data_IF_523019654351
#
_entry.id   IF_523019654351
#
_cell.length_a   1.000
_cell.length_b   1.000
_cell.length_c   1.000
_cell.angle_alpha   90.00
_cell.angle_beta   90.00
_cell.angle_gamma   90.00
#
_symmetry.space_group_name_H-M   'P 1'
#
loop_
_entity.id
_entity.type
_entity.pdbx_description
1 polymer ?
#
# COMPACT_ATOMS: atom_id res chain seq x y z
N UNK A 1 19.70 3.87 -11.08
CA UNK A 1 18.74 4.40 -9.65
C UNK A 1 17.73 4.97 -9.53
N UNK A 2 17.12 4.72 -9.51
CA UNK A 2 15.94 6.31 -9.29
C UNK A 2 16.44 7.14 -7.71
N UNK A 3 16.66 8.61 -8.38
CA UNK A 3 16.73 9.55 -6.79
C UNK A 3 15.79 9.36 -5.61
N UNK A 4 15.75 8.99 -4.68
CA UNK A 4 14.80 9.09 -3.49
C UNK A 4 14.56 10.61 -3.37
N UNK A 5 12.90 11.15 -3.57
CA UNK A 5 13.00 12.23 -3.34
C UNK A 5 12.55 12.46 -1.44
N UNK A 6 13.08 13.81 -1.49
CA UNK A 6 12.95 14.91 -0.37
C UNK A 6 11.99 15.53 -0.17
N UNK A 7 11.11 15.12 1.10
CA UNK A 7 10.42 15.67 1.35
C UNK A 7 9.95 16.30 3.10
N UNK A 8 10.56 17.37 3.33
CA UNK A 8 10.99 18.23 4.62
C UNK A 8 9.90 18.03 5.73
N UNK A 9 8.83 17.97 5.23
CA UNK A 9 7.65 17.51 6.07
C UNK A 9 7.33 16.53 6.56
N UNK A 10 7.94 15.33 5.70
CA UNK A 10 7.64 13.81 6.46
C UNK A 10 8.98 13.37 7.84
N UNK A 11 9.86 14.52 7.91
CA UNK A 11 10.81 14.67 9.04
C UNK A 11 10.15 14.43 10.31
N UNK A 12 10.14 13.40 11.29
CA UNK A 12 9.42 13.19 12.58
C UNK A 12 8.31 12.95 12.37
N UNK A 13 7.57 12.42 11.46
CA UNK A 13 6.24 12.09 11.29
C UNK A 13 6.55 10.59 11.34
N UNK A 14 5.10 9.98 11.79
CA UNK A 14 5.10 7.99 11.97
C UNK A 14 4.14 7.57 11.11
N UNK A 15 4.13 6.95 10.45
CA UNK A 15 4.20 5.83 9.34
C UNK A 15 3.93 4.77 9.82
N UNK A 16 1.99 4.06 9.93
CA UNK A 16 1.90 2.80 10.12
C UNK A 16 1.71 2.24 8.64
N UNK A 17 2.76 1.07 8.31
CA UNK A 17 2.83 0.66 6.88
C UNK A 17 2.05 -1.05 7.13
N UNK A 18 0.87 -0.91 6.31
CA UNK A 18 0.45 -2.51 6.01
C UNK A 18 1.31 -3.39 5.21
N UNK A 19 1.84 -4.28 4.98
CA UNK A 19 2.77 -5.41 3.99
C UNK A 19 4.06 -4.80 3.72
N UNK A 20 4.51 -4.67 5.03
CA UNK A 20 5.78 -4.02 4.98
C UNK A 20 7.10 -5.23 4.50
N UNK A 21 6.45 -6.32 5.19
CA UNK A 21 7.39 -7.51 4.68
C UNK A 21 8.22 -7.85 3.66
N UNK A 22 7.57 -6.59 2.44
CA UNK A 22 8.24 -6.75 1.21
C UNK A 22 7.89 -6.34 0.18
N UNK A 23 8.45 -6.32 -0.75
CA UNK A 23 8.26 -5.76 -2.36
C UNK A 23 7.72 -4.08 -1.96
N UNK A 24 6.30 -3.50 -2.25
CA UNK A 24 6.45 -2.20 -2.09
C UNK A 24 6.05 -1.68 -1.13
N UNK A 25 5.74 -2.57 -0.22
CA UNK A 25 5.76 -1.91 1.30
C UNK A 25 6.83 -1.59 1.74
N UNK A 26 8.14 -2.62 1.98
CA UNK A 26 8.97 -2.51 1.89
C UNK A 26 9.87 -1.18 1.48
N UNK A 27 10.08 -1.18 0.02
CA UNK A 27 10.83 -0.08 -0.62
C UNK A 27 10.11 1.14 0.03
N UNK A 28 8.47 1.32 -0.04
CA UNK A 28 7.87 2.68 0.88
C UNK A 28 8.58 2.91 2.23
N UNK A 29 8.85 1.76 2.73
CA UNK A 29 9.68 1.91 4.31
C UNK A 29 10.94 2.44 3.80
N UNK A 30 11.98 1.77 2.88
CA UNK A 30 13.52 2.79 2.85
C UNK A 30 12.99 3.90 2.56
N UNK A 31 12.40 4.29 1.76
CA UNK A 31 12.35 5.76 1.09
C UNK A 31 11.99 6.84 2.03
N UNK A 32 10.84 6.32 3.16
CA UNK A 32 10.02 6.87 4.29
C UNK A 32 11.59 7.17 5.62
N UNK A 33 12.05 6.16 5.77
CA UNK A 33 13.10 6.16 6.79
C UNK A 33 14.39 7.10 5.93
N UNK A 34 14.49 7.24 4.81
CA UNK A 34 15.31 7.76 4.10
C UNK A 34 14.88 9.54 4.46
N UNK A 35 13.47 9.95 4.77
CA UNK A 35 12.65 11.09 4.58
C UNK A 35 12.69 11.32 6.19
N UNK A 36 13.41 10.48 7.54
CA UNK A 36 13.15 11.03 8.92
C UNK A 36 12.24 10.60 8.98
N UNK A 37 11.19 9.42 8.87
CA UNK A 37 9.98 9.19 9.15
C UNK A 37 10.16 8.29 10.09
N UNK A 38 9.18 8.16 11.18
CA UNK A 38 9.39 6.74 12.26
C UNK A 38 8.52 5.61 11.59
N UNK A 39 8.81 4.49 11.41
CA UNK A 39 8.07 3.45 10.95
C UNK A 39 7.52 2.45 11.76
N UNK A 40 6.04 1.91 11.81
CA UNK A 40 5.92 1.07 12.68
C UNK A 40 5.29 -0.31 11.28
N UNK A 41 6.02 -1.16 11.15
CA UNK A 41 6.36 -1.83 9.99
C UNK A 41 5.51 -3.11 10.10
N UNK A 42 4.29 -3.42 9.50
CA UNK A 42 3.16 -4.54 9.81
C UNK A 42 2.96 -5.25 8.30
N UNK A 43 3.24 -6.39 9.18
CA UNK A 43 2.49 -7.74 8.31
C UNK A 43 2.88 -9.02 8.56
N UNK A 44 2.46 -10.32 8.61
CA UNK A 44 2.72 -11.39 8.74
C UNK A 44 3.57 -12.04 9.10
N UNK A 45 4.42 -12.15 8.71
CA UNK A 45 5.53 -12.58 8.67
C UNK A 45 6.89 -11.60 9.30
N UNK A 46 6.76 -12.28 10.81
CA UNK A 46 7.72 -11.31 11.68
C UNK A 46 9.46 -10.91 11.08
N UNK A 47 9.99 -12.71 11.03
CA UNK A 47 11.21 -12.47 10.45
C UNK A 47 11.95 -11.20 9.37
N UNK A 48 10.93 -11.38 8.42
CA UNK A 48 11.09 -10.57 7.23
C UNK A 48 10.84 -9.36 7.92
N UNK A 49 9.73 -8.81 8.80
CA UNK A 49 9.82 -7.24 8.94
C UNK A 49 10.69 -7.29 10.24
N UNK A 50 11.14 -8.10 11.09
CA UNK A 50 12.57 -7.77 11.84
C UNK A 50 14.13 -8.03 11.19
N UNK A 51 14.20 -8.50 9.85
CA UNK A 51 15.08 -8.01 8.60
C UNK A 51 14.93 -6.63 8.30
N UNK A 52 13.88 -6.40 7.95
CA UNK A 52 13.72 -4.66 7.07
C UNK A 52 14.30 -3.79 8.51
N UNK A 53 13.53 -3.92 9.72
CA UNK A 53 13.52 -3.01 10.48
C UNK A 53 15.10 -2.99 10.74
N UNK A 54 15.99 -4.10 11.30
CA UNK A 54 17.13 -4.14 11.23
C UNK A 54 18.11 -3.35 10.32
N UNK A 55 18.11 -3.48 8.69
CA UNK A 55 18.27 -2.88 7.98
C UNK A 55 18.17 -1.33 8.03
N UNK A 56 16.84 -1.01 8.40
CA UNK A 56 16.56 0.42 8.37
C UNK A 56 17.31 1.08 9.83
N UNK A 57 17.72 0.43 10.63
CA UNK A 57 17.99 0.68 12.06
C UNK A 57 19.93 0.87 11.59
N UNK A 58 20.36 0.59 10.73
CA UNK A 58 21.42 0.06 10.42
C UNK A 58 21.89 1.30 9.67
N UNK A 59 21.29 2.39 9.20
CA UNK A 59 20.73 3.37 8.76
C UNK A 59 21.06 4.56 9.39
N UNK A 60 20.42 4.41 10.83
CA UNK A 60 19.91 5.52 11.90
C UNK A 60 18.93 5.71 11.69
N UNK A 61 17.57 4.86 11.05
CA UNK A 61 16.25 5.62 11.28
C UNK A 61 15.54 4.75 11.99
N UNK A 62 14.38 4.95 12.42
CA UNK A 62 13.51 4.34 13.65
C UNK A 62 12.84 3.49 12.99
N UNK A 63 12.61 2.08 13.01
CA UNK A 63 11.49 1.07 12.84
C UNK A 63 11.22 0.13 14.00
N UNK A 64 9.85 0.01 13.49
CA UNK A 64 9.26 -0.72 15.14
C UNK A 64 8.70 -2.34 13.93
N UNK A 65 8.96 -3.81 14.45
CA UNK A 65 8.21 -4.74 13.64
C UNK A 65 6.72 -4.65 14.58
N UNK A 66 5.81 -4.58 13.91
CA UNK A 66 4.71 -4.95 14.62
C UNK A 66 3.76 -6.35 13.82
N UNK A 67 3.82 -7.42 13.92
CA UNK A 67 3.08 -8.56 13.21
C UNK A 67 1.83 -8.45 13.65
N UNK A 68 1.12 -8.37 12.61
CA UNK A 68 0.02 -8.89 12.92
C UNK A 68 -1.28 -9.27 11.40
N UNK A 69 -2.06 -9.69 11.56
CA UNK A 69 -3.22 -10.31 10.65
C UNK A 69 -4.23 -9.37 9.97
N UNK A 70 -3.42 -8.54 8.92
CA UNK A 70 -4.73 -7.55 8.65
C UNK A 70 -6.25 -7.86 8.33
N UNK A 71 -6.47 -9.01 8.08
CA UNK A 71 -7.95 -9.15 8.60
C UNK A 71 -8.53 -9.94 9.45
N UNK A 72 -8.06 -9.53 10.62
CA UNK A 72 -8.00 -9.61 12.04
C UNK A 72 -8.59 -8.29 12.30
N UNK A 73 -9.21 -7.48 12.90
CA UNK A 73 -9.41 -6.36 13.52
C UNK A 73 -8.96 -6.33 14.99
N UNK A 74 -9.18 -7.44 15.04
CA UNK A 74 -8.70 -7.48 17.24
C UNK A 74 -7.06 -7.43 16.99
N UNK A 75 -6.11 -8.23 16.26
CA UNK A 75 -4.71 -8.28 15.96
C UNK A 75 -4.66 -6.42 15.12
N UNK A 76 -5.23 -6.12 14.55
CA UNK A 76 -4.89 -4.97 13.99
C UNK A 76 -4.80 -3.85 15.46
N UNK A 77 -5.62 -3.77 15.65
CA UNK A 77 -6.22 -3.05 17.54
C UNK A 77 -5.24 -2.99 17.82
N UNK A 78 -4.42 -4.00 18.21
CA UNK A 78 -3.04 -4.25 19.34
C UNK A 78 -1.84 -3.92 18.44
N UNK A 79 -1.53 -3.69 17.14
CA UNK A 79 -1.20 -3.38 16.60
C UNK A 79 -0.56 -2.04 16.61
N UNK A 80 -2.04 -1.04 16.43
CA UNK A 80 -1.71 0.02 16.78
C UNK A 80 -1.55 0.89 17.78
N UNK A 81 -2.03 -0.20 19.16
CA UNK A 81 -1.75 0.62 20.39
C UNK A 81 -0.24 -0.01 20.55
N UNK A 82 0.62 -1.00 20.09
CA UNK A 82 1.89 -1.22 19.91
C UNK A 82 2.65 -0.16 19.49
N UNK A 83 2.52 0.51 18.53
CA UNK A 83 2.78 1.55 17.82
C UNK A 83 2.54 2.90 18.09
N UNK A 84 1.65 2.67 18.93
CA UNK A 84 1.09 4.23 19.52
C UNK A 84 1.73 4.74 21.07
N UNK A 85 2.05 2.88 21.37
CA UNK A 85 2.93 3.54 22.66
C UNK A 85 4.43 3.95 22.66
N UNK A 86 4.81 3.06 21.38
CA UNK A 86 5.94 3.31 21.02
C UNK A 86 6.72 5.11 20.46
N UNK A 87 5.74 5.24 19.94
CA UNK A 87 5.73 6.64 18.63
C UNK A 87 4.80 7.86 19.27
N UNK A 88 4.05 7.31 19.69
CA UNK A 88 2.63 8.19 19.96
C UNK A 88 1.76 7.99 18.66
N UNK A 89 1.50 8.93 18.16
CA UNK A 89 0.52 9.55 16.94
C UNK A 89 0.87 8.91 15.57
N UNK A 90 0.10 8.33 14.94
CA UNK A 90 0.40 7.81 13.59
C UNK A 90 -0.11 8.75 12.76
N UNK A 91 0.45 9.66 12.24
CA UNK A 91 0.48 10.71 10.84
C UNK A 91 -0.17 9.81 9.51
N UNK A 92 0.57 8.94 9.20
CA UNK A 92 0.56 8.35 7.82
C UNK A 92 0.00 6.50 7.99
N UNK A 93 -1.36 6.77 7.41
CA UNK A 93 -1.25 4.87 6.79
C UNK A 93 -1.17 4.52 5.24
N UNK A 94 0.00 3.66 5.54
CA UNK A 94 0.02 3.05 4.07
C UNK A 94 -0.46 1.60 4.45
N UNK A 95 -1.89 1.42 3.80
CA UNK A 95 -2.84 0.21 3.94
C UNK A 95 -2.61 -0.08 2.37
N UNK A 96 -0.98 -1.05 2.42
CA UNK A 96 -0.53 -1.90 1.19
C UNK A 96 -0.58 -3.22 1.53
N UNK A 97 -1.10 -3.75 2.44
CA UNK A 97 -1.76 -5.02 2.81
C UNK A 97 -2.60 -5.80 1.65
N UNK A 98 -1.76 -6.82 0.87
CA UNK A 98 -2.97 -7.62 -0.46
C UNK A 98 -2.29 -8.35 -1.25
N UNK A 99 -2.86 -8.33 -2.38
CA UNK A 99 -1.86 -9.25 -3.62
C UNK A 99 -2.90 -10.06 -4.36
N UNK A 100 -2.60 -10.56 -5.46
CA UNK A 100 -3.09 -11.94 -5.93
C UNK A 100 -2.94 -12.78 -5.12
N UNK A 101 -3.95 -13.86 -5.13
CA UNK A 101 -4.28 -14.94 -3.91
C UNK A 101 -4.68 -16.09 -4.42
N UNK A 102 -5.83 -15.78 -6.12
CA UNK A 102 -6.11 -16.78 -7.26
C UNK A 102 -5.15 -16.80 -8.15
N UNK A 103 -5.28 -17.73 -9.01
CA UNK A 103 -5.28 -17.81 -10.13
C UNK A 103 -6.43 -17.13 -11.14
N UNK A 104 -6.01 -16.87 -11.80
CA UNK A 104 -7.34 -16.09 -12.99
C UNK A 104 -7.90 -17.54 -13.41
N UNK A 105 -9.20 -17.59 -13.50
CA UNK A 105 -9.87 -18.33 -13.98
C UNK A 105 -11.17 -17.77 -14.62
N UNK A 106 -11.96 -18.26 -15.65
CA UNK A 106 -13.32 -18.08 -15.68
C UNK A 106 -14.29 -17.94 -14.45
N UNK A 107 -15.44 -16.97 -14.69
CA UNK A 107 -16.27 -16.82 -13.17
C UNK A 107 -16.61 -17.72 -12.73
N UNK A 108 -17.08 -18.88 -13.52
CA UNK A 108 -17.81 -20.23 -13.54
C UNK A 108 -16.90 -21.10 -13.16
N UNK A 109 -15.76 -20.89 -12.63
CA UNK A 109 -14.94 -21.94 -12.28
C UNK A 109 -14.12 -21.05 -11.20
N UNK A 110 -14.31 -20.03 -10.58
CA UNK A 110 -13.86 -19.38 -9.63
C UNK A 110 -14.63 -20.01 -8.24
N UNK A 111 -13.63 -20.44 -7.87
CA UNK A 111 -14.09 -21.02 -6.36
C UNK A 111 -14.51 -19.96 -5.31
N UNK A 112 -15.62 -20.43 -4.84
CA UNK A 112 -15.69 -19.31 -3.36
C UNK A 112 -14.94 -19.25 -2.55
N UNK A 113 -14.50 -19.42 -1.98
CA UNK A 113 -13.29 -19.91 -1.20
C UNK A 113 -12.29 -18.61 -1.46
N UNK A 114 -11.90 -19.07 -2.96
CA UNK A 114 -11.14 -18.05 -3.31
C UNK A 114 -11.49 -16.45 -3.36
N UNK A 115 -12.71 -16.68 -3.74
CA UNK A 115 -13.71 -15.29 -3.99
C UNK A 115 -13.48 -14.54 -2.77
N UNK A 116 -13.86 -14.75 -1.66
CA UNK A 116 -13.28 -14.93 0.13
C UNK A 116 -12.29 -14.50 0.12
N UNK A 117 -11.23 -15.02 0.12
CA UNK A 117 -9.89 -14.97 0.36
C UNK A 117 -9.91 -13.51 -0.54
N UNK A 118 -10.03 -13.35 -1.92
CA UNK A 118 -9.45 -12.14 -2.44
C UNK A 118 -9.64 -11.08 -2.18
N UNK A 119 -11.42 -10.52 -1.75
CA UNK A 119 -11.71 -9.86 -0.90
C UNK A 119 -11.32 -9.48 0.52
N UNK A 120 -11.10 -10.35 1.07
CA UNK A 120 -10.93 -10.27 2.91
C UNK A 120 -9.07 -9.72 2.51
N UNK A 121 -8.53 -10.49 1.99
CA UNK A 121 -7.02 -9.71 2.04
C UNK A 121 -6.45 -8.83 1.02
N UNK A 122 -7.61 -7.94 0.90
CA UNK A 122 -7.33 -7.04 -0.30
C UNK A 122 -8.09 -5.88 0.66
N UNK A 123 -10.11 -6.18 -0.01
CA UNK A 123 -10.61 -5.16 0.43
C UNK A 123 -10.91 -4.60 2.22
N UNK A 124 -10.88 -5.90 2.97
CA UNK A 124 -11.24 -6.15 3.97
C UNK A 124 -10.67 -5.89 4.82
N UNK A 125 -9.05 -6.09 4.61
CA UNK A 125 -7.68 -5.76 5.21
C UNK A 125 -7.76 -4.28 5.15
N UNK A 126 -7.82 -3.75 4.10
CA UNK A 126 -7.65 -1.94 3.39
C UNK A 126 -8.97 -1.53 4.25
N UNK A 127 -9.84 -1.88 4.31
CA UNK A 127 -11.26 -1.32 4.86
C UNK A 127 -10.60 -1.19 7.18
N UNK A 128 -10.35 -2.57 7.28
CA UNK A 128 -10.21 -2.64 8.86
C UNK A 128 -9.03 -1.52 9.24
N UNK A 129 -7.57 -1.72 8.22
CA UNK A 129 -7.29 -0.70 8.72
C UNK A 129 -7.26 0.72 8.88
N UNK A 130 -7.99 1.29 8.18
CA UNK A 130 -8.78 2.66 7.74
C UNK A 130 -9.85 2.97 8.73
N UNK A 131 -10.51 2.06 9.17
CA UNK A 131 -11.17 2.33 10.30
C UNK A 131 -10.18 2.03 11.73
N UNK A 132 -9.32 1.32 11.72
CA UNK A 132 -8.36 1.13 12.79
C UNK A 132 -8.07 2.65 13.26
N UNK A 133 -7.09 3.79 12.06
CA UNK A 133 -6.53 4.92 12.60
C UNK A 133 -7.13 5.67 12.40
N UNK A 134 -8.37 5.65 11.70
CA UNK A 134 -8.89 7.06 10.99
C UNK A 134 -9.51 8.06 12.57
N UNK A 135 -10.40 7.19 13.51
CA UNK A 135 -10.30 7.98 14.94
C UNK A 135 -9.32 8.79 15.23
N UNK A 136 -8.15 8.49 15.19
CA UNK A 136 -7.16 9.16 16.18
C UNK A 136 -6.95 10.56 15.25
N UNK A 137 -6.24 10.06 13.71
CA UNK A 137 -6.73 11.18 12.54
C UNK A 137 -7.54 12.14 12.95
N UNK A 138 -8.91 12.34 12.76
CA UNK A 138 -9.89 13.06 12.91
C UNK A 138 -9.58 13.75 13.99
N UNK A 139 -10.06 12.84 15.32
CA UNK A 139 -9.55 13.78 16.65
C UNK A 139 -8.31 15.20 16.63
N UNK A 140 -7.61 14.67 15.58
CA UNK A 140 -6.02 15.55 15.76
C UNK A 140 -6.55 16.50 14.52
N UNK A 141 -7.58 16.22 13.67
CA UNK A 141 -7.63 17.22 12.44
C UNK A 141 -6.54 16.98 11.36
N UNK A 142 -5.92 15.88 11.62
CA UNK A 142 -4.57 15.76 10.90
C UNK A 142 -4.65 14.29 9.85
N UNK A 143 -4.04 13.66 9.45
CA UNK A 143 -3.32 12.45 9.15
C UNK A 143 -3.83 12.49 7.27
N UNK A 144 -3.09 11.60 6.74
CA UNK A 144 -2.41 11.18 5.11
C UNK A 144 -2.83 9.58 5.04
N UNK A 145 -3.92 9.01 4.36
CA UNK A 145 -3.78 7.79 4.74
C UNK A 145 -3.76 7.31 2.76
N UNK A 146 -2.74 6.67 2.75
CA UNK A 146 -2.62 5.83 1.27
C UNK A 146 -2.91 3.93 1.07
N UNK A 147 -3.99 4.14 -0.25
CA UNK A 147 -4.69 2.88 -0.14
C UNK A 147 -4.29 2.47 -1.10
N UNK A 148 -4.18 0.50 -1.54
CA UNK A 148 -3.06 0.25 -2.88
C UNK A 148 -4.62 -0.41 -3.45
N UNK A 149 -4.93 0.11 -4.75
CA UNK A 149 -5.43 -0.64 -5.45
C UNK A 149 -4.66 -1.48 -6.83
N UNK A 150 -4.93 -1.43 -8.43
CA UNK A 150 -4.43 -2.12 -9.25
C UNK A 150 -4.99 -1.48 -10.75
N UNK A 151 -4.28 -1.34 -11.55
CA UNK A 151 -4.84 -1.15 -13.00
C UNK A 151 -6.12 -2.89 -13.35
N UNK A 152 -5.67 -3.66 -12.27
CA UNK A 152 -7.07 -4.39 -12.27
C UNK A 152 -8.12 -4.04 -11.60
N UNK A 153 -8.47 -3.00 -11.38
CA UNK A 153 -9.52 -2.63 -10.48
C UNK A 153 -10.40 -1.45 -11.25
N UNK A 154 -9.33 -1.06 -12.38
CA UNK A 154 -9.89 0.02 -13.53
C UNK A 154 -10.40 -0.35 -14.56
N UNK A 155 -10.81 -1.97 -14.91
CA UNK A 155 -10.99 -2.07 -16.08
C UNK A 155 -10.93 -3.70 -16.17
N UNK A 156 -11.22 -4.75 -17.15
CA UNK A 156 -10.94 -5.69 -17.53
C UNK A 156 -9.27 -6.43 -17.49
N UNK A 157 -9.14 -7.26 -16.83
CA UNK A 157 -7.90 -7.78 -17.13
C UNK A 157 -7.01 -8.95 -16.94
N UNK A 158 -6.41 -9.52 -17.21
CA UNK A 158 -6.04 -10.74 -16.62
C UNK A 158 -5.53 -11.61 -15.17
N UNK A 159 -6.01 -10.41 -14.04
CA UNK A 159 -6.06 -11.19 -13.00
C UNK A 159 -7.55 -12.05 -12.63
N UNK A 160 -7.60 -12.23 -11.89
CA UNK A 160 -8.79 -13.16 -11.11
C UNK A 160 -9.59 -12.05 -10.83
N UNK A 161 -11.23 -12.80 -11.11
CA UNK A 161 -12.39 -12.04 -11.54
C UNK A 161 -12.63 -11.28 -10.08
N UNK A 162 -11.83 -11.93 -9.20
CA UNK A 162 -12.25 -11.25 -7.14
C UNK A 162 -11.09 -10.91 -6.71
N UNK A 163 -9.88 -10.31 -7.63
CA UNK A 163 -8.91 -9.55 -6.81
C UNK A 163 -9.26 -7.94 -7.91
N UNK A 164 -10.03 -8.45 -9.15
CA UNK A 164 -10.14 -7.10 -9.60
C UNK A 164 -11.74 -6.11 -9.41
N UNK A 165 -12.26 -7.23 -9.07
CA UNK A 165 -13.56 -6.60 -8.13
C UNK A 165 -12.81 -5.90 -6.24
N UNK A 166 -11.82 -6.37 -5.83
CA UNK A 166 -11.77 -5.93 -4.45
C UNK A 166 -11.09 -4.71 -5.10
N UNK A 167 -9.91 -4.87 -5.88
CA UNK A 167 -9.04 -3.56 -6.17
C UNK A 167 -10.26 -2.36 -6.64
N UNK A 168 -11.36 -2.67 -6.97
CA UNK A 168 -12.25 -1.30 -7.47
C UNK A 168 -12.91 -0.83 -6.48
N UNK A 169 -13.49 -1.69 -5.74
CA UNK A 169 -13.51 -1.75 -4.13
C UNK A 169 -12.63 -0.61 -3.20
N UNK A 170 -11.29 -0.89 -3.54
CA UNK A 170 -10.71 -0.08 -2.31
C UNK A 170 -10.32 1.54 -3.27
N UNK A 171 -10.64 1.55 -4.83
CA UNK A 171 -10.84 3.18 -5.10
C UNK A 171 -12.05 3.44 -4.25
N UNK A 172 -12.89 2.91 -4.76
CA UNK A 172 -14.62 3.45 -4.26
C UNK A 172 -14.48 3.86 -3.08
N UNK A 173 -13.96 2.97 -1.75
CA UNK A 173 -13.58 3.14 -0.58
C UNK A 173 -12.82 4.35 -0.11
N UNK A 174 -11.64 4.69 -1.44
CA UNK A 174 -11.35 5.39 -0.83
C UNK A 174 -11.53 6.82 -1.12
N UNK A 175 -13.13 7.10 -2.47
CA UNK A 175 -13.06 8.35 -2.41
C UNK A 175 -14.48 8.48 -1.54
N UNK A 176 -14.88 7.43 -0.77
CA UNK A 176 -15.94 7.83 -0.28
C UNK A 176 -15.78 7.70 1.37
N UNK A 177 -14.37 7.45 1.43
CA UNK A 177 -13.49 7.81 3.23
C UNK A 177 -13.08 9.09 2.72
N UNK A 178 -12.63 9.84 1.67
CA UNK A 178 -12.25 11.07 1.28
C UNK A 178 -13.27 12.00 1.53
N UNK A 179 -13.79 11.92 0.78
CA UNK A 179 -15.28 12.65 1.37
C UNK A 179 -16.14 12.97 2.86
N UNK A 180 -15.83 12.23 3.33
CA UNK A 180 -16.42 11.88 4.34
C UNK A 180 -15.57 12.43 5.58
N UNK A 181 -14.52 12.49 5.42
CA UNK A 181 -13.03 13.03 6.41
C UNK A 181 -12.52 14.15 6.00
N UNK A 182 -12.64 14.50 4.95
CA UNK A 182 -12.11 16.01 4.49
C UNK A 182 -12.15 17.05 5.06
N UNK A 183 -13.21 17.21 6.00
CA UNK A 183 -14.05 18.03 6.50
C UNK A 183 -13.12 18.15 8.33
N UNK A 184 -12.01 16.74 8.34
CA UNK A 184 -11.61 16.97 9.36
C UNK A 184 -10.12 16.88 9.16
N UNK A 185 -9.61 17.23 8.37
CA UNK A 185 -8.55 17.41 7.91
C UNK A 185 -7.35 16.52 7.34
N UNK A 186 -8.21 15.20 6.78
CA UNK A 186 -7.49 14.34 6.67
C UNK A 186 -7.41 13.81 5.34
N UNK A 187 -6.44 13.90 4.29
CA UNK A 187 -6.34 13.03 2.92
C UNK A 187 -6.59 11.92 3.02
N UNK A 188 -7.48 11.15 1.54
CA UNK A 188 -7.36 9.60 1.92
C UNK A 188 -7.28 9.37 0.11
N UNK A 189 -5.92 9.19 -0.03
CA UNK A 189 -5.70 9.08 -1.64
C UNK A 189 -5.49 7.27 -2.59
N UNK A 190 -5.39 6.61 -3.23
CA UNK A 190 -4.93 5.55 -3.57
C UNK A 190 -4.28 5.41 -4.79
N UNK A 191 -3.70 4.73 -4.83
CA UNK A 191 -2.46 4.19 -5.74
C UNK A 191 -2.80 3.12 -6.71
N UNK A 192 -2.69 2.98 -7.58
CA UNK A 192 -2.95 2.00 -8.55
C UNK A 192 -2.04 1.87 -9.49
N UNK A 193 -1.20 0.79 -8.97
CA UNK A 193 0.10 0.31 -10.08
C UNK A 193 -0.32 -0.46 -11.17
N UNK A 194 -0.04 -0.94 -12.35
CA UNK A 194 0.26 -2.03 -12.95
C UNK A 194 1.45 -2.90 -12.31
N UNK A 195 1.78 -3.88 -13.63
CA UNK A 195 2.52 -5.12 -13.16
C UNK A 195 4.06 -4.24 -12.35
N UNK A 196 4.02 -4.87 -11.80
CA UNK A 196 5.53 -4.14 -10.70
C UNK A 196 6.66 -5.51 -10.29
N UNK A 197 8.04 -5.62 -10.60
CA UNK A 197 8.56 -6.93 -10.59
C UNK A 197 9.03 -6.50 -8.86
N UNK A 198 8.48 -7.62 -7.76
CA UNK A 198 9.15 -7.29 -6.72
C UNK A 198 9.74 -8.60 -7.01
N UNK A 199 10.36 -9.68 -6.05
CA UNK A 199 10.84 -10.66 -5.63
C UNK A 199 9.62 -11.90 -5.90
N UNK A 200 8.65 -11.60 -5.49
CA UNK A 200 7.95 -12.69 -5.50
C UNK A 200 7.29 -12.51 -6.90
N UNK A 201 6.73 -11.46 -7.79
CA UNK A 201 6.47 -11.79 -9.34
C UNK A 201 7.80 -12.09 -10.02
N UNK A 202 8.93 -11.80 -9.81
CA UNK A 202 9.95 -11.92 -10.81
C UNK A 202 10.36 -13.85 -10.54
N UNK A 203 9.89 -14.20 -9.23
CA UNK A 203 9.96 -16.09 -9.26
C UNK A 203 8.84 -16.26 -9.90
N UNK A 204 7.52 -15.83 -10.12
CA UNK A 204 6.46 -16.15 -10.50
C UNK A 204 6.59 -16.13 -12.03
N UNK A 205 7.31 -15.05 -12.72
CA UNK A 205 7.24 -14.73 -14.26
C UNK A 205 8.20 -15.01 -14.84
N UNK A 206 8.12 -15.82 -15.84
CA UNK A 206 9.26 -16.17 -16.59
C UNK A 206 9.63 -14.85 -17.81
N UNK A 207 10.85 -14.94 -17.94
CA UNK A 207 11.73 -14.18 -18.59
C UNK A 207 11.13 -13.79 -20.37
N UNK A 208 10.26 -15.02 -20.61
CA UNK A 208 9.50 -14.35 -21.75
C UNK A 208 8.58 -13.75 -22.11
N UNK A 209 7.64 -14.17 -20.53
CA UNK A 209 6.63 -12.92 -19.90
C UNK A 209 6.74 -11.71 -19.36
N UNK A 210 7.94 -11.50 -18.67
CA UNK A 210 8.01 -10.38 -18.05
C UNK A 210 8.62 -9.38 -19.66
N UNK A 211 9.10 -10.06 -20.35
CA UNK A 211 9.38 -9.29 -21.83
C UNK A 211 8.30 -8.49 -22.43
N UNK A 212 7.11 -9.40 -22.74
CA UNK A 212 6.10 -9.49 -23.22
C UNK A 212 5.27 -8.32 -22.35
N UNK A 213 5.03 -8.35 -21.14
CA UNK A 213 4.27 -7.33 -19.58
C UNK A 213 5.05 -6.10 -20.27
N UNK A 214 6.80 -5.82 -20.49
CA UNK A 214 7.20 -4.70 -20.58
C UNK A 214 6.49 -4.26 -21.95
N UNK A 215 6.60 -5.16 -23.12
CA UNK A 215 6.24 -4.60 -24.24
C UNK A 215 4.80 -3.89 -24.32
N UNK A 216 3.80 -3.76 -23.17
CA UNK A 216 2.46 -4.04 -23.01
C UNK A 216 2.51 -2.89 -22.35
N UNK A 217 3.79 -1.80 -21.83
CA UNK A 217 3.20 -0.97 -21.27
C UNK A 217 4.05 0.19 -22.46
N UNK A 218 3.76 1.40 -22.56
CA UNK A 218 4.27 2.67 -23.27
C UNK A 218 5.53 2.83 -22.84
N UNK A 219 5.96 2.68 -21.24
CA UNK A 219 7.25 2.98 -21.51
C UNK A 219 8.21 2.16 -21.13
N UNK A 220 7.93 0.73 -21.97
CA UNK A 220 8.68 -0.36 -22.49
C UNK A 220 9.20 -1.39 -21.24
N UNK A 221 9.02 -1.27 -20.07
CA UNK A 221 9.25 -1.62 -19.00
C UNK A 221 8.22 -2.40 -17.96
N UNK A 222 8.78 -3.24 -16.97
CA UNK A 222 7.71 -3.18 -16.06
C UNK A 222 8.12 -2.52 -15.20
N UNK A 223 7.16 -1.95 -14.09
CA UNK A 223 7.76 -1.08 -13.12
C UNK A 223 8.20 -1.47 -12.15
N UNK A 224 9.17 -0.78 -11.14
CA UNK A 224 9.64 -1.35 -10.22
C UNK A 224 9.11 -0.75 -8.12
N UNK A 225 9.30 -1.84 -7.53
CA UNK A 225 8.78 -0.83 -6.27
C UNK A 225 9.34 0.62 -6.29
N UNK A 226 10.02 1.17 -6.37
CA UNK A 226 10.72 2.59 -6.11
C UNK A 226 9.49 3.76 -7.44
N UNK A 227 9.30 2.98 -8.17
CA UNK A 227 8.14 4.00 -9.14
C UNK A 227 7.26 4.18 -8.21
N UNK A 228 6.83 3.17 -7.58
CA UNK A 228 5.19 2.85 -6.42
C UNK A 228 5.46 3.68 -5.51
N UNK A 229 6.86 3.63 -4.43
CA UNK A 229 7.54 4.41 -3.06
C UNK A 229 7.04 5.77 -3.44
N UNK A 230 7.75 6.08 -4.96
CA UNK A 230 7.74 7.66 -5.36
C UNK A 230 6.45 8.64 -5.27
N UNK A 231 5.51 7.66 -5.74
CA UNK A 231 4.14 8.53 -5.59
C UNK A 231 3.74 8.13 -4.20
N UNK A 232 3.75 7.45 -3.21
CA UNK A 232 3.30 7.35 -1.91
C UNK A 232 4.05 7.91 -1.27
N UNK A 233 5.23 8.69 -1.42
CA UNK A 233 6.00 9.76 -0.54
C UNK A 233 5.32 11.31 -1.22
N UNK A 234 5.02 11.11 -2.48
CA UNK A 234 4.71 12.45 -2.72
C UNK A 234 2.51 12.58 -2.05
N UNK A 235 2.31 11.68 -2.53
CA UNK A 235 0.81 11.53 -1.93
C UNK A 235 0.56 11.81 -0.08
N UNK A 236 1.48 11.20 0.20
CA UNK A 236 1.74 11.30 1.94
C UNK A 236 2.36 12.64 2.17
N UNK A 237 2.87 13.50 1.83
CA UNK A 237 3.56 15.03 2.14
C UNK A 237 2.56 15.57 1.95
N UNK A 238 3.38 17.29 2.53
CA UNK A 238 2.02 18.50 2.02
C UNK A 238 2.08 18.85 0.82
N UNK A 239 2.90 18.53 -0.31
CA UNK A 239 2.84 18.60 -1.51
C UNK A 239 1.75 18.58 -2.28
N UNK A 240 0.69 17.07 -1.99
CA UNK A 240 -0.30 16.82 -1.89
C UNK A 240 -1.56 17.52 -1.12
N UNK A 241 -1.28 18.76 -0.59
CA UNK A 241 -2.40 19.34 0.11
C UNK A 241 -3.34 19.36 0.24
N UNK A 242 -3.82 19.40 -1.43
CA UNK A 242 -4.70 19.63 -2.11
C UNK A 242 -5.04 18.54 -3.06
N UNK A 243 -4.53 17.39 -2.84
CA UNK A 243 -5.15 16.41 -3.44
C UNK A 243 -5.39 14.86 -2.18
N UNK A 244 -7.25 14.32 -2.35
CA UNK A 244 -7.82 13.84 -1.55
C UNK A 244 -8.89 13.26 -2.35
N UNK A 245 -9.24 11.80 -1.97
CA UNK A 245 -10.17 11.05 -3.04
C UNK A 245 -9.29 10.93 -4.82
N UNK A 246 -8.17 10.83 -5.20
CA UNK A 246 -7.94 10.47 -5.86
C UNK A 246 -7.31 9.02 -6.29
N UNK A 247 -7.09 8.72 -7.27
CA UNK A 247 -6.52 7.51 -7.97
C UNK A 247 -5.79 7.84 -8.64
N UNK A 248 -3.97 7.63 -8.37
CA UNK A 248 -3.01 7.84 -9.01
C UNK A 248 -2.42 6.56 -9.89
N UNK A 249 -2.42 6.41 -11.35
CA UNK A 249 -2.13 5.37 -11.62
C UNK A 249 -0.57 4.94 -11.84
N UNK A 250 0.04 4.53 -11.92
CA UNK A 250 1.54 4.01 -11.41
C UNK A 250 1.50 2.69 -12.54
N UNK A 251 1.47 2.95 -13.82
CA UNK A 251 0.91 2.26 -14.81
C UNK A 251 2.01 1.96 -15.86
N UNK A 252 3.09 2.85 -16.26
CA UNK A 252 3.69 2.94 -17.19
C UNK A 252 3.14 3.34 -18.60
N UNK A 253 1.66 4.16 -18.51
CA UNK A 253 1.05 4.68 -19.64
C UNK A 253 0.11 3.34 -20.06
N UNK A 254 0.08 2.25 -19.23
CA UNK A 254 -0.76 1.66 -19.53
C UNK A 254 -2.65 1.87 -19.78
N UNK A 255 -2.41 2.17 -18.51
CA UNK A 255 -4.00 3.12 -17.84
C UNK A 255 -3.63 4.94 -18.43
N UNK A 256 -4.53 5.06 -19.45
CA UNK A 256 -4.67 6.70 -19.89
C UNK A 256 -6.23 6.80 -19.54
N UNK A 257 -6.35 8.27 -18.92
CA UNK A 257 -7.73 8.79 -19.44
C UNK A 257 -8.10 9.71 -19.68
#
# INVERSE_FOLDING_TARGET
MIAIPTYPDLAGKTAFITGASGGIGAETARWLAHNGVRLALNGRDQAKLNTLADELTATGATALPVPADNTDASALEQARYIAEEEFGDIDLLFAFAGGGTARPAPVEQTEEADWRSAIDHNLTATFLAIKTFLPAMKERRAGAIITMASTAGRGPSQASPAYGAAKAGIILLTQDVASEVGPDGVRVNCISPSAILTDRTAANMPELVQRQVAASHPLRRIGLPEDVAAAALFLASSSAGWITGATLDVAGGRMMH
#
